data_IF_240839580318
#
_entry.id   IF_240839580318
#
_cell.length_a   1.000
_cell.length_b   1.000
_cell.length_c   1.000
_cell.angle_alpha   90.00
_cell.angle_beta   90.00
_cell.angle_gamma   90.00
#
_symmetry.space_group_name_H-M   'P 1'
#
loop_
_entity.id
_entity.type
_entity.pdbx_description
1 polymer ?
#
# COMPACT_ATOMS: atom_id res chain seq x y z
N UNK A 1 40.91 23.56 -11.11
CA UNK A 1 40.00 24.25 -11.60
C UNK A 1 39.27 23.55 -12.24
N UNK A 2 37.77 23.53 -11.94
CA UNK A 2 36.71 24.15 -10.95
C UNK A 2 35.44 22.87 -10.80
N UNK A 3 35.27 22.77 -9.54
CA UNK A 3 34.47 22.65 -9.24
C UNK A 3 32.76 22.74 -9.58
N UNK A 4 32.03 22.28 -9.49
CA UNK A 4 30.70 23.14 -9.53
C UNK A 4 29.26 21.96 -9.89
N UNK A 5 28.79 21.40 -8.63
CA UNK A 5 27.75 20.60 -8.33
C UNK A 5 26.73 21.69 -8.04
N UNK A 6 25.42 21.53 -8.67
CA UNK A 6 24.46 22.47 -8.92
C UNK A 6 23.16 21.50 -8.00
N UNK A 7 23.34 21.41 -6.82
CA UNK A 7 21.95 21.02 -6.05
C UNK A 7 20.80 22.24 -5.73
N UNK A 8 19.62 21.57 -6.54
CA UNK A 8 18.59 22.64 -6.91
C UNK A 8 16.92 21.72 -5.94
N UNK A 9 17.44 21.80 -4.90
CA UNK A 9 16.14 21.58 -3.93
C UNK A 9 15.25 22.75 -3.92
N UNK A 10 14.22 23.00 -5.19
CA UNK A 10 13.28 24.22 -4.81
C UNK A 10 11.77 23.54 -4.15
N UNK A 11 11.43 23.09 -2.79
CA UNK A 11 10.11 22.79 -2.34
C UNK A 11 9.19 23.94 -2.55
N UNK A 12 8.34 23.42 -3.60
CA UNK A 12 7.22 24.44 -3.56
C UNK A 12 6.16 23.76 -3.02
N UNK A 13 5.95 24.49 -1.48
CA UNK A 13 4.85 24.36 -0.81
C UNK A 13 3.45 25.28 -1.15
N UNK A 14 2.42 24.63 -1.61
CA UNK A 14 1.28 25.54 -2.41
C UNK A 14 0.32 25.81 -1.22
N UNK A 15 -0.33 26.83 -0.62
CA UNK A 15 -1.10 26.62 0.06
C UNK A 15 -2.55 25.90 -0.25
N UNK A 16 -3.10 25.02 0.94
CA UNK A 16 -4.16 24.67 0.69
C UNK A 16 -5.38 25.76 0.47
N UNK A 17 -5.91 25.84 -0.33
CA UNK A 17 -7.61 26.18 -0.46
C UNK A 17 -8.64 24.78 -0.75
N UNK A 18 -9.30 25.30 0.43
CA UNK A 18 -10.56 23.86 0.38
C UNK A 18 -11.84 24.99 -0.47
N UNK A 19 -12.01 24.32 -1.87
CA UNK A 19 -13.15 24.61 -1.91
C UNK A 19 -14.10 23.14 -2.28
N UNK A 20 -15.37 23.11 -2.61
CA UNK A 20 -16.13 22.30 -2.62
C UNK A 20 -16.24 21.87 -3.32
N UNK A 21 -16.05 21.28 -4.85
CA UNK A 21 -16.83 21.47 -6.09
C UNK A 21 -17.01 19.50 -6.46
N UNK A 22 -17.90 19.30 -6.23
CA UNK A 22 -18.37 18.16 -7.26
C UNK A 22 -18.67 18.52 -8.48
N UNK A 23 -18.02 17.92 -9.48
CA UNK A 23 -17.99 17.81 -10.84
C UNK A 23 -16.69 17.25 -11.36
N UNK A 24 -17.51 15.86 -12.38
CA UNK A 24 -16.88 15.08 -13.64
C UNK A 24 -15.46 15.97 -13.92
N UNK A 25 -13.91 15.55 -13.32
CA UNK A 25 -12.82 15.20 -14.97
C UNK A 25 -12.44 14.21 -14.84
N UNK A 26 -12.26 13.26 -15.27
CA UNK A 26 -12.24 12.58 -16.09
C UNK A 26 -10.75 12.10 -17.01
N UNK A 27 -9.57 12.37 -16.52
CA UNK A 27 -8.53 12.29 -17.65
C UNK A 27 -8.08 11.03 -17.85
N UNK A 28 -7.76 10.39 -19.45
CA UNK A 28 -7.42 9.25 -19.21
C UNK A 28 -5.70 9.33 -19.43
N UNK A 29 -5.10 8.34 -18.12
CA UNK A 29 -4.03 8.14 -18.14
C UNK A 29 -3.47 6.86 -18.58
N UNK A 30 -3.21 6.94 -19.72
CA UNK A 30 -2.94 5.30 -20.51
C UNK A 30 -1.86 4.45 -19.80
N UNK A 31 -2.24 3.18 -19.29
CA UNK A 31 -0.72 2.07 -19.68
C UNK A 31 -0.67 1.40 -18.42
N UNK A 32 -1.31 0.67 -17.20
CA UNK A 32 -1.10 -0.64 -16.90
C UNK A 32 -2.28 -1.26 -16.83
N UNK A 33 -2.36 -2.73 -16.74
CA UNK A 33 -3.55 -4.08 -16.84
C UNK A 33 -4.61 -3.14 -15.52
N UNK A 34 -5.09 -2.00 -15.94
CA UNK A 34 -6.57 -1.71 -15.40
C UNK A 34 -7.06 -3.09 -14.54
N UNK A 35 -7.05 -3.58 -13.95
CA UNK A 35 -7.98 -4.83 -13.32
C UNK A 35 -9.12 -3.36 -12.91
N UNK A 36 -10.59 -3.55 -13.74
CA UNK A 36 -11.01 -3.16 -12.80
C UNK A 36 -11.16 -4.14 -12.13
N UNK A 37 -11.49 -3.21 -10.77
CA UNK A 37 -11.98 -4.28 -9.36
C UNK A 37 -13.62 -3.96 -9.86
N UNK A 38 -14.23 -5.54 -9.72
CA UNK A 38 -15.43 -5.52 -9.99
C UNK A 38 -15.73 -6.31 -8.77
N UNK A 39 -16.98 -5.58 -8.18
CA UNK A 39 -17.66 -6.67 -7.25
C UNK A 39 -18.30 -7.72 -7.64
N UNK A 40 -17.83 -8.54 -7.09
CA UNK A 40 -18.43 -10.19 -7.12
C UNK A 40 -19.72 -10.37 -6.82
N UNK A 41 -20.36 -9.59 -6.44
CA UNK A 41 -21.89 -9.31 -5.77
C UNK A 41 -23.02 -8.98 -7.25
N UNK A 42 -23.31 -10.62 -7.58
CA UNK A 42 -24.83 -10.01 -8.61
C UNK A 42 -25.85 -9.30 -8.11
N UNK A 43 -26.39 -8.99 -6.65
CA UNK A 43 -27.50 -8.79 -6.24
C UNK A 43 -27.07 -7.40 -5.50
N UNK A 44 -25.98 -6.72 -5.99
CA UNK A 44 -25.47 -5.09 -5.34
C UNK A 44 -25.22 -4.53 -6.90
N UNK A 45 -26.14 -3.68 -7.19
CA UNK A 45 -25.97 -2.67 -8.08
C UNK A 45 -24.84 -1.51 -8.01
N UNK A 46 -24.52 -1.27 -8.98
CA UNK A 46 -23.24 -0.27 -9.30
C UNK A 46 -24.09 1.04 -8.37
N UNK A 47 -25.25 1.22 -8.47
CA UNK A 47 -25.77 2.66 -8.00
C UNK A 47 -26.28 2.53 -6.60
N UNK A 48 -26.13 0.98 -5.82
CA UNK A 48 -26.63 1.02 -4.49
C UNK A 48 -25.48 1.83 -3.37
N UNK A 49 -25.82 2.44 -2.46
CA UNK A 49 -25.10 3.35 -1.34
C UNK A 49 -23.82 2.19 -0.79
N UNK A 50 -24.26 0.51 -0.64
CA UNK A 50 -22.73 -0.27 0.17
C UNK A 50 -22.46 -0.37 -1.22
N UNK A 51 -22.51 -0.27 -2.70
CA UNK A 51 -21.31 -0.63 -3.85
C UNK A 51 -19.59 -0.22 -3.25
N UNK A 52 -19.50 1.09 -2.96
CA UNK A 52 -18.25 1.41 -2.86
C UNK A 52 -17.69 0.56 -1.98
N UNK A 53 -18.35 0.73 -0.85
CA UNK A 53 -18.11 -0.08 0.82
C UNK A 53 -17.78 -1.42 0.17
N UNK A 54 -18.58 -1.98 -0.15
CA UNK A 54 -18.51 -3.76 -0.52
C UNK A 54 -17.01 -3.93 -1.51
N UNK A 55 -17.15 -2.95 -2.34
CA UNK A 55 -15.91 -2.74 -3.55
C UNK A 55 -14.63 -2.64 -2.94
N UNK A 56 -14.46 -1.98 -1.97
CA UNK A 56 -13.05 -1.99 -1.07
C UNK A 56 -13.29 -2.79 -0.01
N UNK A 57 -13.63 -3.34 0.64
CA UNK A 57 -13.92 -4.64 1.47
C UNK A 57 -13.61 -6.07 0.86
N UNK A 58 -14.34 -6.57 -0.21
CA UNK A 58 -14.37 -7.27 -0.77
C UNK A 58 -13.09 -7.26 -2.15
N UNK A 59 -12.99 -6.17 -2.75
CA UNK A 59 -12.54 -6.52 -3.70
C UNK A 59 -10.87 -5.87 -3.33
N UNK A 60 -11.16 -4.82 -2.97
CA UNK A 60 -9.45 -4.37 -2.47
C UNK A 60 -8.92 -4.93 -1.09
N UNK A 61 -9.84 -5.28 -0.32
CA UNK A 61 -9.19 -5.81 1.06
C UNK A 61 -9.42 -7.51 1.17
N UNK A 62 -10.27 -7.90 0.66
CA UNK A 62 -10.70 -9.69 0.51
C UNK A 62 -11.08 -9.69 2.15
N UNK A 63 -11.68 -9.28 2.77
CA UNK A 63 -11.82 -9.07 4.19
C UNK A 63 -13.41 -9.80 4.07
N UNK A 64 -14.06 -9.74 3.63
CA UNK A 64 -15.88 -10.01 3.35
C UNK A 64 -15.93 -10.96 1.54
N UNK A 65 -16.89 -11.72 1.87
CA UNK A 65 -17.10 -12.46 1.28
C UNK A 65 -18.59 -13.02 1.30
N UNK A 66 -19.28 -13.28 -0.14
CA UNK A 66 -20.48 -13.15 -0.22
C UNK A 66 -20.77 -14.62 -0.07
N UNK A 67 -22.09 -15.08 -0.47
CA UNK A 67 -22.75 -16.73 -0.39
C UNK A 67 -22.16 -16.94 -1.94
N UNK A 68 -22.03 -18.54 -1.43
CA UNK A 68 -21.30 -19.26 -2.80
C UNK A 68 -22.08 -19.31 -4.08
N UNK A 69 -23.79 -18.88 -3.85
CA UNK A 69 -24.19 -18.30 -5.45
C UNK A 69 -23.82 -16.88 -6.00
N UNK A 70 -22.92 -16.59 -5.34
CA UNK A 70 -22.36 -14.65 -5.72
C UNK A 70 -23.35 -13.92 -5.03
N UNK A 71 -23.80 -13.89 -4.48
CA UNK A 71 -24.95 -12.72 -3.56
C UNK A 71 -24.02 -12.49 -2.13
N UNK A 72 -24.52 -11.14 -1.82
CA UNK A 72 -23.95 -10.67 -0.45
C UNK A 72 -25.41 -10.69 0.73
N UNK A 73 -26.59 -10.67 0.23
CA UNK A 73 -27.69 -10.70 1.15
C UNK A 73 -27.97 -9.46 1.74
N UNK A 74 -27.60 -7.97 1.42
CA UNK A 74 -27.76 -7.18 2.35
C UNK A 74 -28.68 -6.39 2.95
N UNK A 75 -30.19 -6.98 2.73
CA UNK A 75 -31.36 -6.76 3.08
C UNK A 75 -31.59 -8.02 4.11
N UNK A 76 -30.80 -9.10 3.91
CA UNK A 76 -31.17 -10.41 5.09
C UNK A 76 -30.73 -10.07 6.50
N UNK A 77 -31.08 -10.40 7.48
CA UNK A 77 -31.19 -10.36 8.79
C UNK A 77 -29.65 -11.04 9.03
N UNK A 78 -29.01 -10.54 9.78
CA UNK A 78 -27.05 -11.14 10.24
C UNK A 78 -27.73 -11.63 11.91
N UNK A 79 -27.00 -12.50 11.61
CA UNK A 79 -27.13 -13.15 13.58
C UNK A 79 -25.91 -12.24 13.89
N UNK A 80 -25.50 -11.89 15.21
CA UNK A 80 -24.70 -11.78 16.22
C UNK A 80 -23.28 -12.57 15.80
N UNK A 81 -23.57 -13.82 15.86
CA UNK A 81 -22.07 -14.42 15.57
C UNK A 81 -21.54 -13.84 14.32
N UNK A 82 -22.69 -13.76 13.11
CA UNK A 82 -22.06 -14.12 11.64
C UNK A 82 -21.00 -12.63 11.57
N UNK A 83 -21.92 -11.70 12.37
CA UNK A 83 -21.24 -10.16 12.29
C UNK A 83 -19.95 -10.12 12.99
N UNK A 84 -19.78 -10.76 13.90
CA UNK A 84 -18.81 -10.84 14.86
C UNK A 84 -17.45 -11.56 14.09
N UNK A 85 -17.75 -12.37 13.19
CA UNK A 85 -16.77 -13.21 12.28
C UNK A 85 -16.50 -12.56 11.42
N UNK A 86 -17.38 -11.99 10.97
CA UNK A 86 -17.28 -10.96 9.81
C UNK A 86 -16.14 -9.46 10.14
N UNK A 87 -16.16 -9.07 11.74
CA UNK A 87 -15.71 -8.13 11.86
C UNK A 87 -14.31 -8.44 12.51
N UNK A 88 -13.98 -9.38 12.70
CA UNK A 88 -12.89 -10.64 12.78
C UNK A 88 -11.74 -11.00 11.89
N UNK A 89 -12.39 -11.07 10.47
CA UNK A 89 -12.24 -11.55 9.64
C UNK A 89 -11.38 -9.97 9.05
N UNK A 90 -12.17 -8.98 9.00
CA UNK A 90 -11.65 -7.78 8.51
C UNK A 90 -10.52 -7.29 9.53
N UNK A 91 -10.70 -7.61 10.72
CA UNK A 91 -9.32 -6.68 11.58
C UNK A 91 -8.24 -7.57 11.37
N UNK A 92 -8.23 -8.92 11.23
CA UNK A 92 -7.42 -9.79 11.04
C UNK A 92 -6.17 -9.53 9.88
N UNK A 93 -7.24 -8.96 8.55
CA UNK A 93 -6.38 -8.26 7.35
C UNK A 93 -5.91 -7.03 7.83
N UNK A 94 -6.24 -5.92 8.63
CA UNK A 94 -5.55 -4.88 9.07
C UNK A 94 -4.42 -5.14 9.17
N UNK A 95 -4.34 -6.28 10.73
CA UNK A 95 -3.34 -6.68 11.44
C UNK A 95 -1.76 -7.35 10.72
N UNK A 96 -2.28 -8.16 9.90
CA UNK A 96 -1.64 -8.83 9.26
C UNK A 96 -0.73 -7.96 8.39
N UNK A 97 -1.38 -6.56 6.93
CA UNK A 97 -0.66 -5.79 7.06
C UNK A 97 -0.23 -4.55 8.04
N UNK A 98 -0.50 -4.49 8.89
CA UNK A 98 0.77 -3.70 9.82
C UNK A 98 1.58 -4.42 9.78
N UNK A 99 1.71 -5.59 9.95
CA UNK A 99 2.55 -6.68 11.02
C UNK A 99 3.65 -6.53 9.68
N UNK A 100 3.34 -7.23 8.63
CA UNK A 100 4.30 -7.21 7.25
C UNK A 100 5.05 -6.13 7.18
N UNK A 101 4.28 -4.94 7.22
CA UNK A 101 5.25 -3.52 7.18
C UNK A 101 6.30 -3.27 7.92
N UNK A 102 5.65 -3.81 9.19
CA UNK A 102 7.22 -3.65 10.24
C UNK A 102 8.03 -4.48 10.01
N UNK A 103 7.65 -5.99 9.46
CA UNK A 103 8.81 -6.97 9.33
C UNK A 103 9.69 -6.37 7.85
N UNK A 104 9.04 -5.80 6.99
CA UNK A 104 9.66 -5.56 5.54
C UNK A 104 10.90 -4.31 6.25
N UNK A 105 10.43 -3.33 7.26
CA UNK A 105 11.56 -2.13 7.62
C UNK A 105 12.09 -2.64 8.37
N UNK A 106 11.81 -4.09 9.71
CA UNK A 106 12.99 -4.68 10.03
C UNK A 106 13.58 -5.33 9.17
N UNK A 107 13.86 -5.88 8.15
CA UNK A 107 14.61 -6.35 7.35
C UNK A 107 15.06 -5.53 6.53
N UNK A 108 14.68 -4.59 6.09
CA UNK A 108 15.64 -3.34 5.25
C UNK A 108 16.55 -2.73 6.42
N UNK A 109 16.28 -2.25 7.90
CA UNK A 109 17.31 -2.00 8.53
C UNK A 109 18.77 -3.28 8.95
N UNK A 110 18.02 -4.39 9.24
CA UNK A 110 19.06 -5.34 9.06
C UNK A 110 19.82 -5.32 8.09
N UNK A 111 19.57 -5.40 6.67
CA UNK A 111 20.31 -5.66 5.65
C UNK A 111 21.20 -4.22 5.18
N UNK A 112 20.86 -2.74 5.13
CA UNK A 112 21.48 -1.61 5.53
C UNK A 112 22.77 -1.87 6.29
N UNK A 113 22.23 -2.90 7.82
CA UNK A 113 23.86 -3.00 8.67
C UNK A 113 24.23 -3.79 8.04
N UNK A 114 24.41 -4.74 7.80
CA UNK A 114 24.84 -6.02 7.13
C UNK A 114 25.99 -5.31 5.49
N UNK A 115 25.24 -4.30 5.03
CA UNK A 115 25.93 -3.98 3.67
C UNK A 115 27.09 -3.12 4.19
N UNK A 116 26.60 -2.23 5.58
CA UNK A 116 27.48 -1.06 5.93
C UNK A 116 28.84 -1.74 6.87
N UNK A 117 28.98 -3.09 7.24
CA UNK A 117 29.78 -4.05 7.94
C UNK A 117 30.76 -4.78 6.66
N UNK A 118 30.05 -5.08 5.49
CA UNK A 118 30.59 -5.39 4.18
C UNK A 118 31.73 -4.20 3.42
N UNK A 119 30.84 -3.06 3.50
CA UNK A 119 31.67 -1.98 2.62
C UNK A 119 32.40 -1.80 3.66
N UNK A 120 33.15 -1.42 4.83
CA UNK A 120 34.14 -1.29 6.14
C UNK A 120 34.87 -2.83 5.90
N UNK A 121 34.08 -3.40 5.69
CA UNK A 121 35.40 -4.80 5.77
C UNK A 121 36.16 -4.51 3.92
N UNK A 122 35.49 -4.72 3.06
CA UNK A 122 36.50 -4.27 1.85
C UNK A 122 37.41 -2.84 2.32
N UNK A 123 36.96 -1.91 2.69
CA UNK A 123 37.87 -0.80 2.88
C UNK A 123 39.12 -1.21 3.45
N UNK A 124 38.89 -1.70 4.47
CA UNK A 124 39.86 -2.25 5.16
C UNK A 124 41.11 -3.27 4.97
N UNK A 125 40.77 -4.11 3.58
CA UNK A 125 41.60 -5.13 3.02
C UNK A 125 42.07 -4.23 1.73
N UNK A 126 41.39 -3.17 0.98
CA UNK A 126 42.14 -2.36 0.45
C UNK A 126 43.05 -1.50 1.28
N UNK A 127 42.96 -0.88 2.07
CA UNK A 127 44.50 -0.03 3.36
C UNK A 127 44.94 -1.48 3.46
N UNK A 128 44.79 -2.56 3.73
CA UNK A 128 45.80 -3.60 3.68
C UNK A 128 46.80 -3.82 2.95
N UNK A 129 46.45 -3.63 1.74
CA UNK A 129 47.12 -3.90 0.36
C UNK A 129 48.26 -2.67 -0.18
N UNK A 130 47.79 -1.61 0.41
CA UNK A 130 48.57 -0.12 0.44
C UNK A 130 50.00 -0.79 0.28
N UNK A 131 51.11 -0.50 -0.26
CA UNK A 131 52.19 -0.56 0.19
C UNK A 131 52.99 0.69 1.31
N UNK A 132 53.39 0.28 2.45
CA UNK A 132 53.89 0.43 3.12
C UNK A 132 54.94 2.19 2.46
N UNK A 133 54.54 3.30 3.22
CA UNK A 133 55.47 4.72 2.57
C UNK A 133 56.22 4.32 2.55
N UNK A 134 57.49 4.77 1.80
CA UNK A 134 59.13 4.82 1.75
C UNK A 134 59.61 5.38 2.95
#
# INVERSE_FOLDING_TARGET
>A
MALGLSIGVLAAIAPVQAEPAVDKVVEPVAQGTEQQLVLPFTDVSPDHWAYEALLNLAGVYGCVSGYPDGTFRGEDTVTRYEFAAGMDSCLSVLTNLAQQQQQTRNQEVRSLIDAMEQSLSDLRELESDLPEAP
#
